data_IF_870389136525
#
_entry.id   IF_870389136525
#
_cell.length_a   1.000
_cell.length_b   1.000
_cell.length_c   1.000
_cell.angle_alpha   90.00
_cell.angle_beta   90.00
_cell.angle_gamma   90.00
#
_symmetry.space_group_name_H-M   'P 1'
#
loop_
_entity.id
_entity.type
_entity.pdbx_description
1 polymer ?
#
# COMPACT_ATOMS: atom_id res chain seq x y z
N UNK A 1 -80.77 4.44 -12.62
CA UNK A 1 -79.77 3.76 -13.44
C UNK A 1 -78.18 4.47 -13.65
N UNK A 2 -77.24 3.66 -12.35
CA UNK A 2 -76.48 4.18 -11.86
C UNK A 2 -75.07 3.74 -12.94
N UNK A 3 -74.41 4.65 -13.52
CA UNK A 3 -73.47 4.22 -14.56
C UNK A 3 -71.97 4.35 -13.78
N UNK A 4 -71.61 3.39 -13.07
CA UNK A 4 -69.97 3.25 -12.22
C UNK A 4 -69.07 3.43 -13.84
N UNK A 5 -69.01 4.14 -13.29
CA UNK A 5 -67.39 4.92 -14.86
C UNK A 5 -66.63 4.82 -14.20
N UNK A 6 -65.76 3.39 -14.27
CA UNK A 6 -64.49 3.36 -13.93
C UNK A 6 -63.41 4.09 -14.58
N UNK A 7 -62.59 5.47 -13.49
CA UNK A 7 -61.95 6.45 -13.92
C UNK A 7 -60.94 5.33 -13.00
N UNK A 8 -60.36 4.55 -14.12
CA UNK A 8 -59.15 4.20 -14.19
C UNK A 8 -57.74 5.34 -13.99
N UNK A 9 -57.24 5.65 -12.55
CA UNK A 9 -56.35 6.28 -12.41
C UNK A 9 -55.56 6.49 -13.09
N UNK A 10 -55.11 7.14 -14.46
CA UNK A 10 -54.06 7.68 -14.84
C UNK A 10 -52.57 6.58 -14.32
N UNK A 11 -51.98 6.89 -15.22
CA UNK A 11 -50.75 6.04 -15.83
C UNK A 11 -49.45 6.83 -15.03
N UNK A 12 -49.29 5.97 -13.55
CA UNK A 12 -48.68 6.63 -12.56
C UNK A 12 -47.23 6.44 -13.72
N UNK A 13 -46.64 7.58 -13.44
CA UNK A 13 -45.58 8.33 -14.04
C UNK A 13 -44.24 7.58 -13.62
N UNK A 14 -44.53 6.66 -15.22
CA UNK A 14 -43.63 5.70 -15.03
C UNK A 14 -42.08 5.45 -15.19
N UNK A 15 -41.65 7.48 -15.58
CA UNK A 15 -40.89 8.31 -15.76
C UNK A 15 -39.61 8.63 -14.71
N UNK A 16 -41.26 8.75 -13.48
CA UNK A 16 -40.41 8.90 -12.26
C UNK A 16 -40.12 7.99 -11.51
N UNK A 17 -40.75 6.50 -11.63
CA UNK A 17 -40.51 4.93 -10.78
C UNK A 17 -39.06 4.63 -11.82
N UNK A 18 -39.02 5.24 -13.09
CA UNK A 18 -37.48 4.65 -14.22
C UNK A 18 -36.35 5.04 -13.05
N UNK A 19 -37.02 6.77 -12.89
CA UNK A 19 -35.65 7.77 -12.33
C UNK A 19 -35.16 6.88 -11.29
N UNK A 20 -36.41 6.58 -10.21
CA UNK A 20 -35.84 6.45 -9.10
C UNK A 20 -35.16 4.90 -9.08
N UNK A 21 -35.62 4.39 -9.74
CA UNK A 21 -34.77 2.41 -10.17
C UNK A 21 -33.15 3.16 -10.50
N UNK A 22 -32.91 3.87 -10.98
CA UNK A 22 -31.55 4.70 -11.76
C UNK A 22 -30.84 4.89 -10.55
N UNK A 23 -31.42 5.78 -10.00
CA UNK A 23 -30.77 6.60 -8.92
C UNK A 23 -30.64 5.71 -7.86
N UNK A 24 -31.52 4.70 -7.27
CA UNK A 24 -31.00 3.49 -6.46
C UNK A 24 -29.84 2.91 -7.22
N UNK A 25 -29.89 2.34 -7.99
CA UNK A 25 -29.03 1.37 -8.98
C UNK A 25 -27.35 2.36 -8.85
N UNK A 26 -27.70 3.47 -9.07
CA UNK A 26 -26.53 4.47 -9.12
C UNK A 26 -26.20 4.80 -7.62
N UNK A 27 -26.51 4.51 -6.43
CA UNK A 27 -26.14 4.58 -5.15
C UNK A 27 -25.70 3.33 -4.53
N UNK A 28 -26.28 2.20 -5.13
CA UNK A 28 -25.69 0.96 -4.50
C UNK A 28 -24.66 0.48 -5.50
N UNK A 29 -24.73 1.44 -6.45
CA UNK A 29 -23.20 0.85 -7.32
C UNK A 29 -22.24 1.65 -6.69
N UNK A 30 -22.22 2.88 -6.02
CA UNK A 30 -21.33 3.98 -5.92
C UNK A 30 -21.29 3.38 -4.48
N UNK A 31 -21.68 2.67 -3.69
CA UNK A 31 -21.73 1.96 -2.04
C UNK A 31 -20.78 0.45 -2.49
N UNK A 32 -21.75 -0.32 -3.51
CA UNK A 32 -20.75 -1.32 -3.70
C UNK A 32 -19.01 -1.16 -4.26
N UNK A 33 -18.57 0.09 -4.66
CA UNK A 33 -17.52 0.15 -4.90
C UNK A 33 -16.98 0.89 -4.46
N UNK A 34 -17.19 1.88 -3.24
CA UNK A 34 -16.94 2.06 -2.50
C UNK A 34 -16.47 0.95 -1.14
N UNK A 35 -17.25 0.27 -0.92
CA UNK A 35 -16.77 -1.42 -0.31
C UNK A 35 -15.50 -2.19 -1.10
N UNK A 36 -15.55 -2.06 -2.04
CA UNK A 36 -14.46 -2.76 -2.58
C UNK A 36 -13.54 -2.20 -1.99
N UNK A 37 -13.18 -0.97 -3.02
CA UNK A 37 -11.94 -0.11 -2.13
C UNK A 37 -11.42 -0.16 -1.22
N UNK A 38 -12.24 0.01 -0.04
CA UNK A 38 -12.37 0.02 1.47
C UNK A 38 -11.53 -1.22 1.82
N UNK A 39 -12.00 -2.27 0.71
CA UNK A 39 -10.89 -3.77 1.20
C UNK A 39 -10.16 -3.87 0.60
N UNK A 40 -9.63 -3.20 -0.21
CA UNK A 40 -7.89 -2.93 -0.94
C UNK A 40 -7.42 -2.59 -0.29
N UNK A 41 -7.74 -1.03 0.51
CA UNK A 41 -7.13 -0.90 1.27
C UNK A 41 -6.61 -0.99 2.73
N UNK A 42 -7.64 -1.76 3.10
CA UNK A 42 -7.65 -3.00 4.51
C UNK A 42 -6.55 -3.96 4.31
N UNK A 43 -6.50 -4.43 2.94
CA UNK A 43 -5.71 -6.14 3.04
C UNK A 43 -4.13 -5.36 3.21
N UNK A 44 -3.91 -3.92 2.72
CA UNK A 44 -2.64 -3.43 3.10
C UNK A 44 -2.66 -1.92 3.46
N UNK A 45 -2.90 -1.76 4.60
CA UNK A 45 -2.86 0.15 4.83
C UNK A 45 -1.85 0.45 4.71
N UNK A 46 -0.77 -0.07 4.96
CA UNK A 46 0.83 0.29 4.97
C UNK A 46 1.04 0.67 3.61
N UNK A 47 0.61 -0.35 2.52
CA UNK A 47 1.20 -0.02 0.95
C UNK A 47 0.28 1.14 0.08
N UNK A 48 -0.59 1.69 0.84
CA UNK A 48 -1.24 2.73 0.85
C UNK A 48 -1.06 4.25 1.33
N UNK A 49 -0.48 4.10 2.21
CA UNK A 49 -0.16 4.95 3.55
C UNK A 49 -1.34 5.06 4.17
N UNK A 50 -2.07 4.72 4.17
CA UNK A 50 -3.58 4.62 5.12
C UNK A 50 -3.49 3.42 6.54
N UNK A 51 -2.40 3.64 7.13
CA UNK A 51 -2.25 2.81 8.53
C UNK A 51 -3.16 3.71 9.37
N UNK A 52 -4.29 4.17 9.15
CA UNK A 52 -5.32 4.89 10.24
C UNK A 52 -6.11 4.32 10.59
N UNK A 53 -6.91 4.21 11.65
CA UNK A 53 -7.90 3.61 11.97
C UNK A 53 -9.41 4.16 11.42
N UNK A 54 -10.04 3.55 11.13
CA UNK A 54 -10.49 1.60 11.75
C UNK A 54 -10.18 0.99 10.52
N UNK A 55 -8.87 1.61 10.00
CA UNK A 55 -8.07 0.54 8.74
C UNK A 55 -7.24 -0.30 9.05
N UNK A 56 -6.34 0.02 10.25
CA UNK A 56 -4.96 -0.29 10.61
C UNK A 56 -5.21 -0.65 11.99
N UNK A 57 -4.19 -1.78 12.43
CA UNK A 57 -3.98 -1.82 14.09
C UNK A 57 -2.82 -1.01 14.21
N UNK A 58 -2.53 -1.19 15.72
CA UNK A 58 -0.74 -0.70 15.97
C UNK A 58 0.16 -1.22 15.57
N UNK A 59 0.06 -2.65 14.85
CA UNK A 59 1.23 -3.20 14.43
C UNK A 59 1.58 -2.92 13.08
N UNK A 60 0.64 -1.91 12.57
CA UNK A 60 0.08 -1.50 11.39
C UNK A 60 0.82 -0.07 11.27
N UNK A 61 0.30 0.63 12.57
CA UNK A 61 0.79 1.85 12.68
C UNK A 61 2.64 1.68 12.94
N UNK A 62 2.67 0.98 13.96
CA UNK A 62 4.54 0.92 13.91
C UNK A 62 5.03 0.46 12.44
N UNK A 63 4.78 -0.76 11.58
CA UNK A 63 5.61 -0.81 10.51
C UNK A 63 5.01 0.76 9.43
N UNK A 64 4.53 1.42 8.97
CA UNK A 64 4.39 2.77 8.75
C UNK A 64 5.19 3.18 8.98
N UNK A 65 5.63 3.58 10.20
CA UNK A 65 6.42 4.36 10.87
C UNK A 65 7.67 3.88 10.62
N UNK A 66 8.12 2.70 11.05
CA UNK A 66 10.07 2.38 10.49
C UNK A 66 9.78 2.23 8.78
N UNK A 67 8.84 2.15 8.27
CA UNK A 67 9.11 2.64 6.51
C UNK A 67 8.92 4.08 6.54
N UNK A 68 8.78 4.67 6.52
CA UNK A 68 8.37 6.29 6.66
C UNK A 68 10.15 6.86 6.81
N UNK A 69 10.36 5.96 8.22
CA UNK A 69 11.94 6.64 8.31
C UNK A 69 13.16 5.96 7.81
N UNK A 70 12.86 4.44 6.77
CA UNK A 70 13.62 4.14 5.97
C UNK A 70 13.63 4.56 4.54
N UNK A 71 12.21 5.21 4.38
CA UNK A 71 11.86 5.87 2.93
C UNK A 71 12.42 7.50 3.04
N UNK A 72 12.62 8.02 4.05
CA UNK A 72 13.05 8.94 4.51
C UNK A 72 14.79 8.86 4.03
N UNK A 73 15.29 8.33 5.46
CA UNK A 73 16.54 7.99 4.69
C UNK A 73 17.33 7.52 3.27
N UNK A 74 16.37 6.93 2.62
CA UNK A 74 16.82 6.40 1.37
C UNK A 74 16.93 7.88 0.24
N UNK A 75 15.64 8.98 0.60
CA UNK A 75 15.45 9.87 -0.09
C UNK A 75 16.82 11.08 0.36
N UNK A 76 17.09 10.58 1.62
CA UNK A 76 17.96 12.01 1.71
C UNK A 76 19.69 11.33 1.42
N UNK A 77 19.81 9.84 1.52
CA UNK A 77 21.11 9.44 0.81
C UNK A 77 20.83 9.49 -1.03
N UNK A 78 19.54 9.45 -1.68
CA UNK A 78 19.63 9.73 -2.90
C UNK A 78 19.91 11.11 -3.53
N UNK A 79 19.34 12.16 -2.61
CA UNK A 79 19.53 13.56 -3.10
C UNK A 79 21.38 13.75 -2.33
N UNK A 80 21.41 13.18 -1.36
CA UNK A 80 23.05 13.66 -1.10
C UNK A 80 23.85 13.51 -2.37
N UNK A 81 23.66 11.91 -2.73
CA UNK A 81 24.69 11.56 -3.68
C UNK A 81 24.31 11.89 -5.21
N UNK A 82 23.23 12.33 -5.48
CA UNK A 82 22.44 12.39 -7.10
C UNK A 82 22.16 10.97 -7.76
N UNK A 83 22.29 9.89 -7.00
CA UNK A 83 22.13 8.61 -6.99
C UNK A 83 21.23 7.99 -6.46
N UNK A 84 21.09 6.61 -6.50
CA UNK A 84 20.41 5.54 -5.94
C UNK A 84 21.33 4.35 -5.30
N UNK A 85 23.04 4.78 -5.38
CA UNK A 85 23.60 3.70 -5.48
C UNK A 85 23.77 3.50 -3.58
N UNK A 86 23.66 4.45 -2.70
CA UNK A 86 23.81 4.83 -1.53
C UNK A 86 22.42 4.18 -0.64
N UNK A 87 21.11 3.97 -1.35
CA UNK A 87 19.65 3.51 -1.16
C UNK A 87 19.60 2.29 -0.03
N UNK A 88 20.23 1.20 -0.35
CA UNK A 88 20.12 -0.30 0.26
C UNK A 88 21.03 0.12 1.55
N UNK A 89 22.11 0.75 1.88
CA UNK A 89 22.92 0.83 3.25
C UNK A 89 22.26 2.07 3.75
N UNK A 90 21.68 3.17 3.04
CA UNK A 90 20.53 4.09 4.17
C UNK A 90 19.83 3.58 4.93
N UNK A 91 19.00 2.58 4.14
CA UNK A 91 17.90 2.13 4.69
C UNK A 91 18.13 0.96 5.48
N UNK A 92 19.43 0.24 5.67
CA UNK A 92 19.78 -0.43 6.87
C UNK A 92 20.55 -0.37 8.00
N UNK A 93 20.87 1.02 7.63
CA UNK A 93 20.95 2.32 8.97
C UNK A 93 20.13 2.57 9.66
N UNK A 94 18.33 2.75 9.36
CA UNK A 94 17.60 3.29 9.79
C UNK A 94 16.85 2.23 10.99
N UNK A 95 17.42 0.99 11.22
CA UNK A 95 16.50 0.20 12.02
C UNK A 95 16.28 -1.31 10.99
N UNK A 96 16.05 -1.32 9.75
CA UNK A 96 15.26 -1.89 9.32
C UNK A 96 16.17 -3.07 8.69
N UNK A 97 16.07 -4.40 8.79
CA UNK A 97 16.99 -5.21 8.24
C UNK A 97 16.99 -5.55 6.66
N UNK A 98 18.04 -5.23 5.80
CA UNK A 98 17.56 -5.50 4.34
C UNK A 98 18.20 -6.91 3.74
N UNK A 99 17.13 -7.66 3.70
CA UNK A 99 17.14 -8.33 3.06
C UNK A 99 17.87 -9.11 1.37
N UNK A 100 17.44 -8.28 0.62
CA UNK A 100 17.72 -8.15 -0.50
C UNK A 100 18.09 -7.18 -0.87
N UNK A 101 18.79 -6.84 -2.47
CA UNK A 101 18.99 -5.13 -2.13
C UNK A 101 19.34 -5.29 -4.21
N UNK A 102 18.32 -4.64 -5.24
CA UNK A 102 18.97 -4.84 -6.85
C UNK A 102 18.77 -3.38 -6.81
N UNK A 103 19.93 -2.70 -7.69
CA UNK A 103 19.98 -1.91 -7.93
C UNK A 103 19.96 -1.32 -9.29
N UNK A 104 19.31 -0.99 -10.28
CA UNK A 104 18.75 -0.43 -11.45
C UNK A 104 19.33 0.68 -12.33
N UNK A 105 19.91 0.66 -12.77
CA UNK A 105 20.54 2.14 -13.39
C UNK A 105 20.31 3.43 -12.21
N UNK A 106 21.28 3.15 -11.18
CA UNK A 106 21.29 4.13 -10.36
C UNK A 106 21.46 5.60 -10.29
N UNK A 107 22.14 6.23 -11.16
CA UNK A 107 22.48 7.22 -11.70
C UNK A 107 21.72 8.24 -13.27
N UNK A 108 20.25 6.78 -13.65
CA UNK A 108 19.42 7.51 -14.34
C UNK A 108 18.26 7.90 -13.81
N UNK A 109 17.31 8.98 -14.47
CA UNK A 109 16.38 9.45 -14.49
C UNK A 109 15.17 8.44 -13.96
N UNK A 110 15.37 7.21 -14.22
CA UNK A 110 14.27 6.37 -14.34
C UNK A 110 14.60 5.34 -13.60
N UNK A 111 16.51 5.32 -12.68
CA UNK A 111 16.59 4.59 -11.79
C UNK A 111 15.62 3.80 -11.01
N UNK A 112 15.85 2.69 -10.40
CA UNK A 112 15.52 1.72 -9.84
C UNK A 112 16.00 1.08 -8.45
N UNK A 113 15.27 0.98 -7.46
CA UNK A 113 15.93 0.03 -6.02
C UNK A 113 14.87 -0.70 -5.88
N UNK A 114 15.11 -2.16 -6.12
CA UNK A 114 14.33 -3.20 -5.37
C UNK A 114 14.71 -3.67 -3.96
N UNK A 115 14.02 -3.32 -2.81
CA UNK A 115 14.73 -3.85 -1.56
C UNK A 115 13.64 -4.87 -1.49
N UNK A 116 14.27 -6.32 -0.37
CA UNK A 116 12.99 -6.84 0.56
C UNK A 116 13.75 -6.35 1.72
N UNK A 117 12.90 -5.86 2.70
CA UNK A 117 13.27 -5.78 3.86
C UNK A 117 12.13 -6.25 5.15
N UNK A 118 13.16 -6.60 6.33
CA UNK A 118 12.50 -7.19 7.67
C UNK A 118 12.26 -6.19 8.75
N UNK A 119 11.04 -6.00 9.20
CA UNK A 119 10.76 -4.89 9.81
C UNK A 119 10.52 -6.07 11.27
N UNK A 120 10.73 -5.36 12.74
CA UNK A 120 10.52 -5.75 13.81
C UNK A 120 9.33 -4.96 14.72
N UNK A 121 8.77 -4.91 14.13
CA UNK A 121 7.17 -4.29 14.63
C UNK A 121 6.77 -4.56 15.84
N UNK A 122 6.10 -3.27 16.43
CA UNK A 122 5.26 -3.70 18.04
C UNK A 122 4.14 -2.89 17.85
N UNK A 123 3.12 -3.35 18.63
CA UNK A 123 2.01 -2.96 18.58
C UNK A 123 1.90 -1.79 19.52
N UNK A 124 1.58 -0.46 19.10
CA UNK A 124 1.46 0.57 19.41
C UNK A 124 0.41 0.57 20.70
N UNK A 125 -0.67 -0.27 20.19
CA UNK A 125 -1.61 -0.24 21.17
C UNK A 125 -1.92 -1.07 22.58
N UNK A 126 -0.96 -2.00 21.82
CA UNK A 126 -0.87 -2.91 23.22
C UNK A 126 0.79 -3.44 23.20
N UNK A 127 1.41 -2.76 24.04
CA UNK A 127 3.25 -2.44 23.86
C UNK A 127 3.60 -3.94 24.92
N UNK A 128 2.85 -4.67 25.77
CA UNK A 128 3.16 -5.70 26.37
C UNK A 128 3.26 -7.32 25.42
N UNK A 129 2.10 -6.81 24.25
CA UNK A 129 2.25 -7.93 23.17
C UNK A 129 3.74 -8.23 22.69
N UNK A 130 4.17 -9.40 22.58
CA UNK A 130 5.28 -9.83 21.89
C UNK A 130 5.86 -9.45 20.20
N UNK A 131 6.69 -9.01 20.24
CA UNK A 131 7.02 -8.27 19.10
C UNK A 131 6.83 -8.86 17.57
N UNK A 132 6.80 -8.58 16.57
CA UNK A 132 6.61 -9.20 15.64
C UNK A 132 7.31 -8.96 14.03
N UNK A 133 7.59 -10.28 13.68
CA UNK A 133 8.51 -9.65 12.10
C UNK A 133 7.48 -10.02 10.81
N UNK A 134 7.37 -8.59 10.34
CA UNK A 134 6.92 -8.77 9.17
C UNK A 134 8.00 -7.68 7.78
N UNK A 135 7.84 -8.78 6.95
CA UNK A 135 8.87 -8.65 5.87
C UNK A 135 7.43 -7.91 4.62
N UNK A 136 8.52 -6.94 3.83
CA UNK A 136 8.02 -6.39 2.63
C UNK A 136 8.77 -5.86 1.19
N UNK A 137 8.09 -5.95 -0.13
CA UNK A 137 9.31 -5.31 -0.69
C UNK A 137 8.93 -3.85 -0.76
N UNK A 138 10.56 -3.39 -1.53
CA UNK A 138 9.75 -1.99 -1.71
C UNK A 138 10.62 -1.38 -2.56
N UNK A 139 10.23 -0.84 -3.57
CA UNK A 139 10.24 -0.40 -4.72
C UNK A 139 10.53 1.14 -4.85
N UNK A 140 11.64 1.39 -4.94
CA UNK A 140 12.43 3.05 -4.94
C UNK A 140 12.47 3.48 -6.45
N UNK A 141 11.91 4.77 -7.08
CA UNK A 141 12.23 4.88 -8.34
C UNK A 141 12.12 6.58 -8.52
N UNK A 142 13.20 7.13 -9.13
CA UNK A 142 13.19 8.46 -10.00
C UNK A 142 14.94 8.34 -8.91
N UNK A 143 15.36 9.92 -9.48
CA UNK A 143 16.85 10.15 -9.23
C UNK A 143 16.87 10.26 -7.65
N UNK A 144 16.00 10.86 -7.16
CA UNK A 144 15.58 11.25 -5.32
C UNK A 144 15.16 10.26 -4.66
N UNK A 145 14.61 8.92 -5.38
CA UNK A 145 13.71 8.21 -4.53
C UNK A 145 12.33 9.28 -4.18
N UNK A 146 11.94 9.51 -5.61
CA UNK A 146 10.40 10.35 -5.38
C UNK A 146 9.54 9.93 -5.32
N UNK A 147 9.60 8.43 -6.04
CA UNK A 147 8.18 7.12 -6.19
C UNK A 147 8.86 6.26 -4.95
N UNK A 148 7.80 5.66 -4.51
CA UNK A 148 7.92 4.74 -3.58
C UNK A 148 6.99 3.72 -3.28
N UNK A 149 6.95 2.58 -3.63
CA UNK A 149 5.79 1.90 -3.60
C UNK A 149 6.39 0.38 -2.60
N UNK A 150 5.52 0.26 -1.70
CA UNK A 150 5.77 -1.04 -1.36
C UNK A 150 4.47 -2.62 -1.05
N UNK A 151 4.95 -3.69 -0.87
CA UNK A 151 4.14 -4.96 -0.53
C UNK A 151 4.40 -5.91 0.37
N UNK A 152 3.50 -6.07 1.24
CA UNK A 152 3.69 -7.23 2.14
C UNK A 152 4.33 -8.38 1.51
N UNK A 153 5.47 -9.26 2.08
CA UNK A 153 6.38 -10.60 1.27
C UNK A 153 5.94 -11.41 2.49
N UNK A 154 5.95 -12.67 2.00
CA UNK A 154 6.42 -13.81 3.11
C UNK A 154 8.15 -13.77 3.50
N UNK A 155 8.26 -13.64 4.86
CA UNK A 155 9.41 -13.31 5.12
C UNK A 155 10.34 -14.82 5.08
N UNK A 156 11.84 -14.80 4.26
CA UNK A 156 12.50 -15.77 4.22
C UNK A 156 12.67 -16.80 5.54
N UNK A 157 13.31 -17.42 5.76
CA UNK A 157 13.65 -18.66 7.28
C UNK A 157 15.16 -17.59 7.64
N UNK A 158 15.36 -17.26 8.67
CA UNK A 158 16.37 -16.64 9.21
C UNK A 158 17.68 -17.40 8.62
N UNK A 159 18.10 -18.44 8.20
CA UNK A 159 19.24 -19.17 7.48
C UNK A 159 19.64 -18.34 5.78
N UNK A 160 18.64 -17.62 4.92
CA UNK A 160 18.85 -17.59 3.72
C UNK A 160 18.89 -16.24 4.11
N UNK A 161 19.85 -15.51 4.44
CA UNK A 161 20.29 -13.93 3.91
C UNK A 161 20.76 -14.49 2.02
N UNK A 162 20.97 -13.53 1.60
CA UNK A 162 21.24 -13.88 0.32
C UNK A 162 22.85 -14.31 0.27
N UNK A 163 23.41 -15.19 -0.65
CA UNK A 163 24.92 -15.26 -0.91
C UNK A 163 24.55 -14.33 -2.18
N UNK A 164 25.98 -13.58 -2.15
CA UNK A 164 26.19 -12.52 -2.94
C UNK A 164 26.26 -13.19 -4.44
N UNK A 165 25.36 -13.01 -5.27
CA UNK A 165 24.81 -13.37 -6.73
C UNK A 165 25.71 -12.42 -7.40
N UNK A 166 26.83 -12.44 -7.09
CA UNK A 166 28.01 -11.93 -8.06
C UNK A 166 28.50 -12.73 -8.99
N UNK A 167 28.03 -13.22 -9.98
CA UNK A 167 28.70 -14.47 -10.96
C UNK A 167 29.39 -13.17 -11.49
N UNK A 168 30.57 -13.17 -12.21
CA UNK A 168 31.81 -12.13 -13.53
C UNK A 168 31.62 -13.54 -14.14
N UNK A 169 30.77 -13.55 -15.00
CA UNK A 169 31.31 -14.44 -16.23
C UNK A 169 31.92 -13.24 -17.45
N UNK A 170 32.87 -12.69 -17.77
CA UNK A 170 33.80 -13.53 -18.02
C UNK A 170 34.71 -13.45 -19.08
#
# INVERSE_FOLDING_TARGET
MQRWALVVAESADRSVTRRRILVVLAVLGSLGGLLLVGRVVASDPVAYHAAVRPFADGWDGDEDRQLALAVSAARDEARRRGDLSGVPAAVGRSGVDVLAAEVRRPTASDGTVLLRVRLRVHDADDPARPEQVRCREVRITGAAADDVASRRTACPPAEQAPADRSDPAG
#
